data_IF_071438579457
#
_entry.id   IF_071438579457
#
_cell.length_a   1.000
_cell.length_b   1.000
_cell.length_c   1.000
_cell.angle_alpha   90.00
_cell.angle_beta   90.00
_cell.angle_gamma   90.00
#
_symmetry.space_group_name_H-M   'P 1'
#
loop_
_entity.id
_entity.type
_entity.pdbx_description
1 polymer ?
#
# COMPACT_ATOMS: atom_id res chain seq x y z
N UNK A 1 5.66 -2.78 -20.65
CA UNK A 1 4.87 -3.88 -19.68
C UNK A 1 3.33 -4.17 -20.49
N UNK A 2 2.90 -4.95 -21.14
CA UNK A 2 1.46 -5.00 -21.94
C UNK A 2 0.63 -5.32 -20.70
N UNK A 3 -0.93 -4.84 -20.95
CA UNK A 3 -2.34 -4.87 -20.15
C UNK A 3 -2.31 -6.45 -19.44
N UNK A 4 -1.79 -7.20 -20.87
CA UNK A 4 -1.89 -8.71 -20.60
C UNK A 4 -0.66 -9.21 -19.39
N UNK A 5 0.57 -8.11 -18.99
CA UNK A 5 1.46 -8.67 -18.16
C UNK A 5 0.89 -7.74 -16.69
N UNK A 6 0.47 -6.60 -16.56
CA UNK A 6 -0.39 -6.41 -15.42
C UNK A 6 -1.50 -7.28 -14.40
N UNK A 7 -2.40 -7.90 -15.59
CA UNK A 7 -3.70 -8.48 -15.66
C UNK A 7 -2.78 -10.06 -14.97
N UNK A 8 -2.06 -10.74 -16.13
CA UNK A 8 -1.28 -11.60 -15.17
C UNK A 8 -0.65 -11.50 -14.26
N UNK A 9 -0.24 -10.80 -13.72
CA UNK A 9 0.71 -10.08 -12.51
C UNK A 9 -0.51 -10.05 -11.34
N UNK A 10 -1.50 -9.54 -11.32
CA UNK A 10 -2.75 -9.70 -10.65
C UNK A 10 -3.25 -10.89 -10.71
N UNK A 11 -3.30 -11.94 -11.42
CA UNK A 11 -4.21 -12.90 -12.04
C UNK A 11 -3.53 -13.68 -10.89
N UNK A 12 -1.81 -13.43 -10.87
CA UNK A 12 -1.24 -14.75 -10.44
C UNK A 12 -1.30 -14.12 -9.26
N UNK A 13 -0.91 -13.13 -8.48
CA UNK A 13 -1.04 -12.84 -7.09
C UNK A 13 -2.23 -13.57 -6.33
N UNK A 14 -3.37 -12.96 -6.90
CA UNK A 14 -4.91 -13.77 -6.46
C UNK A 14 -4.75 -14.84 -6.27
N UNK A 15 -3.95 -15.68 -7.46
CA UNK A 15 -4.36 -17.11 -7.80
C UNK A 15 -3.89 -17.61 -6.72
N UNK A 16 -2.45 -16.97 -6.64
CA UNK A 16 -1.26 -18.04 -5.66
C UNK A 16 -2.08 -17.33 -3.88
N UNK A 17 -2.74 -16.68 -4.02
CA UNK A 17 -3.12 -16.73 -2.60
C UNK A 17 -4.27 -17.69 -1.90
N UNK A 18 -4.92 -18.68 -3.60
CA UNK A 18 -5.82 -19.63 -2.98
C UNK A 18 -5.22 -20.72 -2.54
N UNK A 19 -3.71 -20.95 -3.33
CA UNK A 19 -3.08 -22.37 -3.67
C UNK A 19 -2.69 -22.88 -2.43
N UNK A 20 -2.82 -22.29 -1.20
CA UNK A 20 -2.83 -22.82 0.39
C UNK A 20 -3.48 -24.06 0.58
N UNK A 21 -5.26 -24.04 0.14
CA UNK A 21 -6.22 -24.88 0.10
C UNK A 21 -5.67 -25.80 -0.74
N UNK A 22 -4.79 -25.95 -1.61
CA UNK A 22 -4.56 -27.10 -2.38
C UNK A 22 -3.63 -28.31 -1.29
N UNK A 23 -3.11 -27.61 -0.81
CA UNK A 23 -2.39 -28.50 0.88
C UNK A 23 -3.28 -28.57 1.51
N UNK A 24 -4.49 -27.77 1.80
CA UNK A 24 -5.20 -28.14 3.05
C UNK A 24 -6.17 -29.34 2.62
N UNK A 25 -6.14 -29.56 0.98
CA UNK A 25 -7.50 -30.63 0.97
C UNK A 25 -6.62 -31.97 0.38
N UNK A 26 -5.45 -31.72 0.43
CA UNK A 26 -4.47 -32.73 0.35
C UNK A 26 -4.30 -34.39 1.06
N UNK A 27 -4.53 -33.69 2.71
CA UNK A 27 -4.70 -34.55 3.86
C UNK A 27 -5.45 -34.31 4.40
N UNK A 28 -6.29 -35.54 5.23
CA UNK A 28 -7.29 -35.06 6.37
C UNK A 28 -6.75 -34.28 7.39
N UNK A 29 -5.12 -34.31 8.03
CA UNK A 29 -4.62 -33.29 8.76
C UNK A 29 -4.41 -32.22 8.40
N UNK A 30 -3.93 -32.23 7.14
CA UNK A 30 -4.20 -30.60 6.34
C UNK A 30 -5.17 -29.98 6.50
N UNK A 31 -6.34 -30.54 6.27
CA UNK A 31 -7.98 -30.42 6.34
C UNK A 31 -8.66 -29.72 8.10
N UNK A 32 -7.83 -30.50 9.13
CA UNK A 32 -8.22 -30.36 10.38
C UNK A 32 -7.24 -29.31 10.63
N UNK A 33 -6.11 -29.36 10.41
CA UNK A 33 -5.23 -27.82 10.70
C UNK A 33 -6.18 -26.59 10.16
N UNK A 34 -6.48 -26.54 8.88
CA UNK A 34 -7.30 -25.60 8.40
C UNK A 34 -8.50 -24.95 9.00
N UNK A 35 -9.50 -25.93 9.01
CA UNK A 35 -10.31 -26.04 10.06
C UNK A 35 -10.38 -25.30 11.78
N UNK A 36 -9.04 -25.76 12.42
CA UNK A 36 -8.92 -25.24 13.78
C UNK A 36 -8.28 -23.77 13.38
N UNK A 37 -7.47 -23.49 12.36
CA UNK A 37 -6.92 -21.75 12.33
C UNK A 37 -8.31 -21.05 11.88
N UNK A 38 -9.15 -21.62 11.59
CA UNK A 38 -10.80 -20.80 11.13
C UNK A 38 -11.64 -20.86 12.34
N UNK A 39 -11.28 -21.64 13.51
CA UNK A 39 -12.00 -21.83 14.84
C UNK A 39 -12.87 -22.79 14.65
N UNK A 40 -12.73 -23.89 13.67
CA UNK A 40 -13.76 -24.92 13.63
C UNK A 40 -13.18 -26.03 14.26
N UNK A 41 -13.76 -26.79 14.83
CA UNK A 41 -13.45 -28.32 15.08
C UNK A 41 -13.18 -28.92 14.21
N UNK A 42 -12.33 -30.22 13.94
CA UNK A 42 -11.65 -31.24 12.95
C UNK A 42 -13.18 -31.88 13.07
N UNK A 43 -13.45 -32.44 11.35
CA UNK A 43 -14.26 -32.99 10.76
C UNK A 43 -13.90 -33.65 9.50
N UNK A 44 -14.48 -34.96 9.29
CA UNK A 44 -14.34 -35.56 8.38
C UNK A 44 -14.61 -34.00 7.08
N UNK A 45 -13.59 -34.29 5.76
CA UNK A 45 -13.56 -33.40 4.76
C UNK A 45 -15.48 -33.38 3.92
N UNK A 46 -16.37 -32.55 4.44
CA UNK A 46 -17.66 -32.08 3.36
C UNK A 46 -17.30 -32.62 2.11
N UNK A 47 -18.52 -33.56 1.27
CA UNK A 47 -18.67 -33.23 0.13
C UNK A 47 -18.31 -32.28 -0.96
N UNK A 48 -19.12 -30.96 -0.43
CA UNK A 48 -18.73 -30.18 -1.22
C UNK A 48 -18.08 -29.25 -0.90
N UNK A 49 -16.59 -29.21 0.18
CA UNK A 49 -15.42 -28.86 0.32
C UNK A 49 -14.42 -29.38 -0.51
N UNK A 50 -14.69 -30.87 -0.40
CA UNK A 50 -14.06 -31.59 -1.22
C UNK A 50 -13.94 -31.70 -2.70
N UNK A 51 -14.92 -31.24 -2.95
CA UNK A 51 -15.28 -30.56 -4.89
C UNK A 51 -14.55 -30.06 -5.37
N UNK A 52 -14.21 -28.75 -4.43
CA UNK A 52 -13.37 -27.56 -4.47
C UNK A 52 -12.04 -28.14 -4.69
N UNK A 53 -11.19 -29.35 -4.47
CA UNK A 53 -9.96 -29.64 -4.95
C UNK A 53 -9.77 -30.35 -6.37
N UNK A 54 -10.60 -30.21 -6.88
CA UNK A 54 -10.50 -30.52 -8.45
C UNK A 54 -10.40 -28.77 -8.86
N UNK A 55 -11.25 -28.04 -8.43
CA UNK A 55 -10.99 -26.71 -8.65
C UNK A 55 -9.57 -25.78 -8.35
N UNK A 56 -9.19 -26.36 -7.80
CA UNK A 56 -7.69 -25.86 -6.83
C UNK A 56 -7.02 -26.33 -7.61
N UNK A 57 -6.98 -27.88 -7.80
CA UNK A 57 -5.67 -28.30 -9.38
C UNK A 57 -5.81 -27.44 -10.42
N UNK A 58 -6.90 -27.52 -10.99
CA UNK A 58 -7.30 -26.50 -12.32
C UNK A 58 -6.39 -25.26 -12.27
N UNK A 59 -6.80 -24.80 -11.28
CA UNK A 59 -6.15 -22.78 -10.68
C UNK A 59 -4.41 -23.44 -10.87
N UNK A 60 -4.12 -24.16 -10.07
CA UNK A 60 -2.56 -24.66 -10.07
C UNK A 60 -1.97 -24.64 -11.55
N UNK A 61 -3.01 -25.76 -12.30
CA UNK A 61 -1.95 -26.05 -13.89
C UNK A 61 -2.14 -24.60 -14.78
N UNK A 62 -3.20 -23.63 -14.74
CA UNK A 62 -3.31 -22.34 -15.19
C UNK A 62 -2.25 -21.60 -14.28
N UNK A 63 -1.89 -21.17 -13.38
CA UNK A 63 -1.36 -19.97 -13.13
C UNK A 63 0.38 -20.64 -13.53
N UNK A 64 0.65 -22.54 -13.41
CA UNK A 64 1.63 -23.15 -13.61
C UNK A 64 2.22 -22.10 -15.01
N UNK A 65 1.00 -22.14 -15.93
CA UNK A 65 1.26 -22.19 -17.29
C UNK A 65 1.27 -20.44 -17.59
N UNK A 66 0.55 -19.35 -16.59
CA UNK A 66 0.84 -18.10 -16.76
C UNK A 66 1.92 -17.86 -16.01
N UNK A 67 2.65 -18.12 -15.23
CA UNK A 67 3.75 -17.81 -14.42
C UNK A 67 5.25 -18.73 -14.60
N UNK A 68 5.14 -19.75 -15.01
CA UNK A 68 6.29 -21.28 -15.25
C UNK A 68 6.08 -21.60 -13.63
N UNK A 69 6.74 -23.21 -13.47
CA UNK A 69 6.98 -23.86 -12.09
C UNK A 69 7.98 -22.80 -11.82
N UNK A 70 8.57 -22.10 -11.70
CA UNK A 70 9.19 -20.84 -10.67
C UNK A 70 9.07 -19.75 -10.29
N UNK A 71 7.41 -19.79 -11.22
CA UNK A 71 7.31 -18.34 -10.69
C UNK A 71 5.35 -18.97 -9.26
N UNK A 72 5.47 -19.95 -9.35
CA UNK A 72 5.10 -20.72 -8.25
C UNK A 72 5.81 -21.14 -7.13
N UNK A 73 5.54 -19.88 -6.32
CA UNK A 73 6.22 -20.09 -4.80
C UNK A 73 5.89 -20.96 -3.93
N UNK A 74 4.95 -22.13 -4.15
CA UNK A 74 4.56 -22.70 -3.17
C UNK A 74 5.61 -24.22 -2.90
N UNK A 75 6.55 -23.49 -1.78
CA UNK A 75 7.78 -24.68 -1.78
C UNK A 75 8.92 -24.73 -2.65
N UNK A 76 9.15 -23.72 -3.43
CA UNK A 76 9.99 -24.09 -4.23
C UNK A 76 11.33 -23.29 -4.38
N UNK A 77 12.49 -24.12 -4.18
CA UNK A 77 14.04 -23.90 -3.89
C UNK A 77 14.39 -22.31 -5.18
N UNK A 78 15.01 -21.78 -4.65
CA UNK A 78 15.85 -20.27 -4.58
C UNK A 78 16.11 -20.56 -5.78
N UNK A 79 16.28 -19.90 -7.61
CA UNK A 79 16.86 -19.80 -8.74
C UNK A 79 16.26 -19.58 -9.37
N UNK A 80 15.03 -20.13 -9.96
CA UNK A 80 14.00 -19.91 -10.97
C UNK A 80 13.76 -18.77 -11.47
N UNK A 81 13.89 -18.00 -12.53
CA UNK A 81 12.87 -16.67 -12.42
C UNK A 81 11.64 -17.11 -13.27
N UNK A 82 10.41 -16.42 -12.80
CA UNK A 82 8.92 -16.51 -13.36
C UNK A 82 9.34 -16.46 -14.96
N UNK A 83 9.28 -16.92 -15.55
CA UNK A 83 8.40 -17.02 -17.04
C UNK A 83 6.46 -16.28 -17.24
N UNK A 84 6.49 -15.33 -17.50
CA UNK A 84 4.97 -15.12 -17.64
C UNK A 84 5.14 -15.78 -18.81
N UNK A 85 3.73 -16.70 -18.89
CA UNK A 85 3.21 -16.86 -20.69
C UNK A 85 1.99 -16.02 -20.65
N UNK A 86 2.13 -14.59 -21.04
CA UNK A 86 0.85 -13.83 -21.23
C UNK A 86 0.21 -14.12 -22.21
N UNK A 87 -0.39 -15.10 -22.88
CA UNK A 87 -0.99 -15.50 -23.88
C UNK A 87 -2.51 -15.08 -23.75
N UNK A 88 -3.49 -14.32 -24.54
CA UNK A 88 -4.84 -13.89 -24.49
C UNK A 88 -5.40 -15.05 -23.70
N UNK A 89 -5.51 -16.70 -24.13
CA UNK A 89 -5.66 -17.54 -24.21
C UNK A 89 -5.33 -17.77 -22.62
N UNK A 90 -3.95 -17.89 -22.11
CA UNK A 90 -3.71 -18.89 -20.90
C UNK A 90 -4.01 -17.47 -19.84
N UNK A 91 -4.18 -16.38 -19.77
CA UNK A 91 -4.53 -15.03 -18.90
C UNK A 91 -5.94 -15.51 -18.65
N UNK A 92 -6.91 -15.80 -19.75
CA UNK A 92 -7.99 -16.17 -19.91
C UNK A 92 -8.43 -17.25 -18.87
N UNK A 93 -7.70 -18.48 -18.98
CA UNK A 93 -7.66 -19.41 -18.49
C UNK A 93 -7.58 -19.12 -17.06
N UNK A 94 -6.50 -19.04 -16.60
CA UNK A 94 -6.33 -18.32 -15.44
C UNK A 94 -7.56 -17.25 -14.12
N UNK A 95 -8.01 -16.44 -15.62
CA UNK A 95 -8.95 -15.61 -14.91
C UNK A 95 -10.31 -16.58 -14.47
N UNK A 96 -10.41 -17.18 -15.52
CA UNK A 96 -11.57 -18.23 -15.58
C UNK A 96 -11.40 -19.41 -14.16
N UNK A 97 -10.25 -19.82 -14.30
CA UNK A 97 -9.98 -20.55 -13.12
C UNK A 97 -10.10 -20.17 -11.32
N UNK A 98 -9.61 -18.75 -11.23
CA UNK A 98 -9.82 -18.08 -10.05
C UNK A 98 -11.53 -17.41 -9.62
N UNK A 99 -12.05 -17.24 -10.45
CA UNK A 99 -13.56 -16.81 -10.75
C UNK A 99 -14.53 -18.34 -10.73
N UNK A 100 -14.65 -19.34 -10.93
CA UNK A 100 -14.74 -20.78 -10.90
C UNK A 100 -14.37 -21.02 -9.13
N UNK A 101 -12.92 -21.04 -8.87
CA UNK A 101 -12.89 -21.43 -7.41
C UNK A 101 -13.27 -20.16 -6.65
N UNK A 102 -13.50 -19.24 -6.75
CA UNK A 102 -13.92 -18.27 -5.44
C UNK A 102 -15.62 -18.47 -5.74
N UNK A 103 -15.95 -18.58 -6.98
CA UNK A 103 -17.43 -19.22 -6.67
C UNK A 103 -18.05 -20.36 -6.20
N UNK A 104 -17.47 -21.14 -6.49
CA UNK A 104 -17.37 -22.53 -5.87
C UNK A 104 -17.26 -22.21 -4.11
N UNK A 105 -16.67 -21.56 -3.59
CA UNK A 105 -16.34 -21.46 -2.02
C UNK A 105 -17.49 -20.71 -1.76
N UNK A 106 -18.19 -19.66 -2.51
CA UNK A 106 -19.08 -18.79 -2.42
C UNK A 106 -20.29 -19.54 -2.19
N UNK A 107 -20.47 -20.73 -3.26
CA UNK A 107 -21.55 -21.80 -3.56
C UNK A 107 -21.73 -22.59 -1.87
N UNK A 108 -20.75 -22.71 -0.68
CA UNK A 108 -20.70 -23.52 -0.04
C UNK A 108 -21.78 -23.24 1.08
N UNK A 109 -22.19 -21.49 0.59
CA UNK A 109 -23.57 -21.21 2.00
C UNK A 109 -24.76 -21.85 1.37
N UNK A 110 -24.73 -22.20 -0.11
CA UNK A 110 -25.96 -22.57 -0.33
C UNK A 110 -26.30 -24.27 -0.82
N UNK A 111 -25.31 -24.67 -0.47
CA UNK A 111 -25.52 -25.94 -0.35
C UNK A 111 -26.55 -26.65 0.86
N UNK A 112 -26.63 -27.63 0.69
CA UNK A 112 -27.88 -28.69 1.28
C UNK A 112 -27.41 -28.59 2.66
N UNK A 113 -27.91 -29.00 3.87
CA UNK A 113 -27.50 -28.59 5.33
C UNK A 113 -26.88 -30.08 5.47
N UNK A 114 -27.61 -31.07 4.95
CA UNK A 114 -27.38 -32.13 5.05
C UNK A 114 -26.03 -32.92 4.81
N UNK A 115 -25.47 -32.13 3.47
CA UNK A 115 -24.11 -32.15 3.33
C UNK A 115 -22.93 -31.55 4.37
N UNK A 116 -23.31 -31.45 5.59
CA UNK A 116 -22.48 -31.14 6.91
C UNK A 116 -23.17 -31.38 7.80
N UNK A 117 -21.94 -31.80 8.60
CA UNK A 117 -22.10 -32.36 10.04
C UNK A 117 -23.52 -31.30 10.90
N UNK A 118 -24.18 -31.87 11.58
CA UNK A 118 -25.54 -30.84 12.33
C UNK A 118 -25.27 -29.70 13.04
N UNK A 119 -23.79 -30.05 14.30
CA UNK A 119 -23.29 -29.40 14.73
C UNK A 119 -22.60 -28.18 14.17
N UNK A 120 -21.98 -28.33 13.06
CA UNK A 120 -21.81 -27.03 12.24
C UNK A 120 -22.57 -26.29 11.83
N UNK A 121 -23.66 -26.86 11.23
CA UNK A 121 -24.70 -26.26 10.73
C UNK A 121 -25.37 -25.85 11.45
N UNK A 122 -25.35 -25.68 13.31
CA UNK A 122 -26.22 -25.30 14.00
C UNK A 122 -25.32 -23.83 14.58
N UNK A 123 -24.17 -24.40 14.50
CA UNK A 123 -23.36 -22.75 14.79
C UNK A 123 -23.04 -22.02 13.47
N UNK A 124 -23.41 -21.80 12.51
CA UNK A 124 -23.70 -20.90 11.61
C UNK A 124 -22.48 -21.60 10.49
N UNK A 125 -21.76 -22.81 10.25
CA UNK A 125 -20.32 -22.80 9.55
C UNK A 125 -20.93 -22.63 7.97
N UNK A 126 -21.97 -22.82 7.69
CA UNK A 126 -22.32 -22.74 5.97
C UNK A 126 -22.47 -21.47 5.72
N UNK A 127 -22.74 -20.29 7.20
CA UNK A 127 -22.84 -18.64 6.30
C UNK A 127 -21.48 -18.08 6.79
N UNK A 128 -20.29 -18.40 7.59
CA UNK A 128 -19.45 -18.04 7.74
C UNK A 128 -17.84 -18.43 7.32
N UNK A 129 -18.07 -19.41 6.84
CA UNK A 129 -17.01 -21.05 6.63
C UNK A 129 -16.44 -20.26 5.48
N UNK A 130 -16.99 -20.12 4.40
CA UNK A 130 -16.96 -19.63 2.72
C UNK A 130 -16.45 -18.07 2.82
N UNK A 131 -16.77 -16.63 3.56
CA UNK A 131 -15.80 -15.65 4.06
C UNK A 131 -14.67 -15.66 4.85
N UNK A 132 -15.04 -16.54 5.95
CA UNK A 132 -13.31 -16.70 6.57
C UNK A 132 -12.08 -17.42 6.22
N UNK A 133 -12.73 -18.47 4.90
CA UNK A 133 -11.67 -19.18 4.06
C UNK A 133 -11.24 -18.21 2.83
N UNK A 134 -11.66 -16.90 2.59
CA UNK A 134 -11.43 -16.30 1.27
C UNK A 134 -10.34 -15.18 2.30
N UNK A 135 -10.98 -14.76 3.46
CA UNK A 135 -10.17 -13.45 4.49
C UNK A 135 -8.87 -14.15 4.91
N UNK A 136 -8.93 -15.81 5.49
CA UNK A 136 -7.59 -16.42 5.85
C UNK A 136 -6.77 -16.71 4.68
N UNK A 137 -6.99 -16.90 3.41
CA UNK A 137 -6.24 -17.19 2.17
C UNK A 137 -5.34 -16.01 2.02
N UNK A 138 -6.54 -14.57 1.54
CA UNK A 138 -6.09 -13.56 1.44
C UNK A 138 -5.31 -13.26 2.36
N UNK A 139 -5.29 -12.92 3.62
CA UNK A 139 -4.07 -12.42 5.18
C UNK A 139 -3.11 -13.19 4.84
N UNK A 140 -3.40 -14.48 4.81
CA UNK A 140 -1.63 -15.35 4.64
C UNK A 140 -0.86 -14.83 3.66
N UNK A 141 -1.64 -14.55 2.27
CA UNK A 141 -1.04 -14.12 1.28
C UNK A 141 0.21 -13.19 1.00
N UNK A 142 -1.36 -12.19 1.68
CA UNK A 142 -0.64 -10.35 2.07
C UNK A 142 0.74 -10.71 2.94
N UNK A 143 0.21 -11.33 4.07
CA UNK A 143 1.12 -10.75 5.07
C UNK A 143 2.63 -12.01 4.90
N UNK A 144 2.86 -13.18 4.25
CA UNK A 144 3.43 -14.00 4.26
C UNK A 144 4.08 -13.89 2.25
N UNK A 145 3.78 -13.08 1.66
CA UNK A 145 4.46 -12.43 0.13
C UNK A 145 4.22 -11.21 -0.51
N UNK A 146 3.28 -10.82 0.29
CA UNK A 146 3.11 -9.26 0.04
C UNK A 146 3.48 -8.27 1.20
N UNK A 147 4.63 -8.61 2.27
CA UNK A 147 4.50 -8.21 3.66
C UNK A 147 4.35 -6.51 4.02
N UNK A 148 4.91 -5.87 2.83
CA UNK A 148 4.66 -4.45 2.65
C UNK A 148 2.91 -3.86 2.42
N UNK A 149 2.69 -4.43 1.50
CA UNK A 149 1.11 -4.31 1.63
C UNK A 149 -0.05 -4.64 2.70
N UNK A 150 0.65 -6.07 3.02
CA UNK A 150 -0.33 -6.67 4.22
C UNK A 150 -0.23 -5.87 5.56
N UNK A 151 0.86 -4.92 5.87
CA UNK A 151 0.93 -4.62 6.98
C UNK A 151 0.20 -3.22 6.74
N UNK A 152 0.75 -2.19 5.56
CA UNK A 152 0.01 -1.15 5.04
C UNK A 152 -1.66 -1.19 5.54
N UNK A 153 -1.94 -2.41 4.50
CA UNK A 153 -3.70 -2.24 4.82
C UNK A 153 -4.12 -2.74 6.01
N UNK A 154 -3.37 -3.41 7.20
CA UNK A 154 -3.33 -3.78 8.26
C UNK A 154 -3.29 -2.55 9.50
N UNK A 155 -2.44 -1.85 8.86
CA UNK A 155 -2.06 0.37 9.57
C UNK A 155 -3.52 0.83 9.52
N UNK A 156 -3.97 0.53 8.12
CA UNK A 156 -5.75 1.38 7.48
C UNK A 156 -6.44 0.86 7.92
N UNK A 157 -6.95 -0.37 8.51
CA UNK A 157 -7.60 -1.13 9.35
C UNK A 157 -8.32 -1.98 8.11
N UNK A 158 -8.03 -2.37 7.02
CA UNK A 158 -8.26 -3.37 5.98
C UNK A 158 -8.15 -4.80 6.38
N UNK A 159 -6.97 -5.01 6.61
CA UNK A 159 -6.75 -6.40 7.73
C UNK A 159 -7.14 -6.33 9.22
N UNK A 160 -7.73 -7.06 9.37
CA UNK A 160 -7.63 -7.02 11.45
C UNK A 160 -7.63 -8.37 11.18
N UNK A 161 -6.79 -8.60 12.73
CA UNK A 161 -6.69 -9.76 13.17
C UNK A 161 -6.89 -9.61 14.57
N UNK A 162 -8.47 -10.66 15.33
CA UNK A 162 -9.06 -10.42 16.80
C UNK A 162 -8.70 -12.09 16.92
N UNK A 163 -8.40 -12.06 18.71
CA UNK A 163 -8.30 -12.82 19.31
C UNK A 163 -9.38 -13.34 19.79
N UNK A 164 -10.75 -14.34 19.30
CA UNK A 164 -11.59 -15.33 19.66
C UNK A 164 -11.59 -16.05 20.52
N UNK A 165 -12.43 -16.15 21.86
CA UNK A 165 -12.66 -16.54 22.75
C UNK A 165 -13.23 -17.77 22.27
N UNK A 166 -13.21 -19.32 22.98
CA UNK A 166 -13.95 -20.65 22.85
C UNK A 166 -15.54 -20.08 23.15
N UNK A 167 -16.46 -20.67 21.99
CA UNK A 167 -17.51 -20.43 22.32
C UNK A 167 -18.20 -21.75 21.54
N UNK A 168 -19.15 -22.43 22.27
CA UNK A 168 -19.87 -23.42 21.33
C UNK A 168 -19.07 -24.68 21.70
N UNK A 169 -19.32 -24.87 20.04
CA UNK A 169 -18.03 -25.89 19.57
C UNK A 169 -17.03 -25.29 18.70
N UNK A 170 -17.28 -24.28 18.96
CA UNK A 170 -15.91 -23.64 17.91
C UNK A 170 -14.79 -22.95 19.22
N UNK A 171 -13.69 -23.81 18.77
CA UNK A 171 -12.16 -23.47 19.71
C UNK A 171 -11.42 -22.01 19.71
N UNK A 172 -11.01 -21.41 20.88
CA UNK A 172 -10.24 -20.22 20.30
C UNK A 172 -9.19 -20.07 19.21
N UNK A 173 -9.69 -18.83 18.40
CA UNK A 173 -8.80 -18.56 17.05
C UNK A 173 -8.48 -17.48 17.01
N UNK A 174 -7.69 -17.03 16.27
CA UNK A 174 -7.35 -15.38 15.32
C UNK A 174 -8.46 -15.48 14.10
N UNK A 175 -9.73 -14.73 14.41
CA UNK A 175 -10.55 -13.90 13.41
C UNK A 175 -9.48 -12.97 12.45
N UNK A 176 -9.40 -13.42 11.29
CA UNK A 176 -8.93 -12.46 10.42
C UNK A 176 -9.36 -12.28 9.47
N UNK A 177 -10.14 -10.79 9.16
CA UNK A 177 -11.06 -10.43 8.27
C UNK A 177 -10.06 -9.75 7.48
N UNK A 178 -10.72 -9.26 6.01
CA UNK A 178 -10.09 -8.68 5.20
C UNK A 178 -11.12 -8.18 4.16
N UNK A 179 -11.16 -6.25 4.49
CA UNK A 179 -12.46 -5.27 3.90
C UNK A 179 -12.15 -4.37 3.40
N UNK A 180 -12.26 -4.81 2.45
CA UNK A 180 -11.71 -4.29 0.78
C UNK A 180 -12.49 -2.90 0.40
N UNK A 181 -14.01 -3.23 1.45
CA UNK A 181 -14.86 -1.88 1.41
C UNK A 181 -14.80 -0.84 2.28
N UNK A 182 -13.67 -0.96 3.54
CA UNK A 182 -13.14 -0.25 4.54
C UNK A 182 -11.77 0.88 4.18
N UNK A 183 -11.31 0.44 2.84
CA UNK A 183 -10.78 1.41 2.21
C UNK A 183 -10.87 2.72 1.63
N UNK A 184 -11.77 2.87 1.30
CA UNK A 184 -12.42 4.38 0.90
C UNK A 184 -12.47 5.31 2.41
N UNK A 185 -13.17 4.75 3.00
CA UNK A 185 -13.41 4.65 4.03
C UNK A 185 -12.06 5.58 5.03
N UNK A 186 -11.34 4.47 4.96
CA UNK A 186 -9.70 4.91 5.53
C UNK A 186 -9.12 5.95 5.41
N UNK A 187 -9.03 6.04 3.43
CA UNK A 187 -8.61 7.28 2.59
C UNK A 187 -9.48 8.82 2.92
N UNK A 188 -10.71 8.50 3.28
CA UNK A 188 -11.42 9.98 3.13
C UNK A 188 -11.85 10.13 4.51
N UNK A 189 -11.54 9.60 5.39
CA UNK A 189 -11.29 10.61 7.19
C UNK A 189 -10.14 9.30 7.72
N UNK A 190 -9.22 9.99 7.59
CA UNK A 190 -7.79 9.54 7.65
C UNK A 190 -7.52 9.68 9.77
N UNK A 191 -8.42 10.63 9.91
CA UNK A 191 -8.70 11.75 10.80
C UNK A 191 -9.79 10.39 12.11
N UNK A 192 -10.70 10.10 11.81
CA UNK A 192 -11.28 9.09 12.24
C UNK A 192 -10.60 7.85 13.21
N UNK A 193 -9.34 6.88 12.57
CA UNK A 193 -8.70 6.34 13.13
C UNK A 193 -8.00 7.24 14.04
N UNK A 194 -7.34 8.30 13.83
CA UNK A 194 -6.27 8.60 14.78
C UNK A 194 -7.31 9.17 16.02
N UNK A 195 -8.08 9.61 15.74
CA UNK A 195 -9.68 9.98 17.10
C UNK A 195 -9.48 8.75 17.68
N UNK A 196 -10.09 7.79 17.53
CA UNK A 196 -10.54 6.57 18.23
C UNK A 196 -9.64 5.70 18.72
N UNK A 197 -8.33 5.64 17.82
CA UNK A 197 -7.42 4.76 17.92
C UNK A 197 -6.12 5.26 19.30
N UNK A 198 -6.12 6.47 18.92
CA UNK A 198 -4.62 7.15 19.67
C UNK A 198 -5.01 8.43 20.22
N UNK A 199 -6.68 8.84 20.74
CA UNK A 199 -7.02 9.83 20.99
C UNK A 199 -6.56 10.92 20.88
N UNK A 200 -6.42 11.37 19.13
CA UNK A 200 -6.63 12.59 18.75
C UNK A 200 -7.41 13.41 19.09
N UNK A 201 -7.54 15.01 19.43
CA UNK A 201 -8.36 16.19 19.33
C UNK A 201 -8.51 15.90 21.00
N UNK A 202 -7.98 15.04 21.74
CA UNK A 202 -8.16 14.86 23.02
C UNK A 202 -6.74 15.28 24.18
N UNK A 203 -6.86 15.27 25.39
CA UNK A 203 -5.65 15.44 26.37
C UNK A 203 -4.96 14.05 26.21
N UNK A 204 -5.57 12.82 26.22
CA UNK A 204 -4.92 11.26 26.21
C UNK A 204 -4.73 11.17 25.04
N UNK A 205 -4.10 12.23 23.87
CA UNK A 205 -3.43 11.86 22.71
C UNK A 205 -2.32 11.03 23.03
N UNK A 206 -2.01 9.61 22.93
CA UNK A 206 -0.85 8.86 22.78
C UNK A 206 -0.12 9.27 21.59
N UNK A 207 0.84 9.67 22.12
CA UNK A 207 1.87 9.97 20.55
C UNK A 207 2.82 8.73 20.18
N UNK A 208 3.45 8.20 21.44
CA UNK A 208 3.98 7.07 21.45
C UNK A 208 3.67 5.58 21.05
N UNK A 209 1.97 5.38 20.95
CA UNK A 209 1.17 4.55 20.28
C UNK A 209 1.41 4.48 18.53
N UNK A 210 0.58 5.99 18.38
CA UNK A 210 0.67 6.87 16.97
C UNK A 210 2.47 6.73 16.30
N UNK A 211 3.36 7.02 16.76
CA UNK A 211 4.79 7.58 16.30
C UNK A 211 5.16 5.43 16.09
N UNK A 212 4.70 4.69 17.13
CA UNK A 212 4.89 3.05 17.16
C UNK A 212 4.21 2.66 15.58
N UNK A 213 3.01 3.02 15.06
CA UNK A 213 2.53 2.62 13.82
C UNK A 213 2.96 3.17 12.80
N UNK A 214 3.32 4.55 12.76
CA UNK A 214 3.94 5.32 11.68
C UNK A 214 5.31 4.55 11.14
N UNK A 215 5.71 4.20 12.66
CA UNK A 215 6.85 3.19 12.18
C UNK A 215 7.00 2.01 11.13
N UNK A 216 6.05 0.86 11.82
CA UNK A 216 6.07 -0.02 11.40
C UNK A 216 4.98 0.17 10.12
N UNK A 217 4.27 1.32 9.76
CA UNK A 217 3.74 2.03 8.45
C UNK A 217 4.70 2.07 7.53
N UNK A 218 5.73 3.04 7.61
CA UNK A 218 7.19 3.49 7.09
C UNK A 218 7.98 2.07 6.87
N UNK A 219 7.89 1.66 7.73
CA UNK A 219 9.02 0.36 7.87
C UNK A 219 8.19 -0.89 6.71
N UNK A 220 7.13 -0.84 6.86
CA UNK A 220 6.53 -1.49 5.66
C UNK A 220 6.53 -1.17 4.74
N UNK A 221 6.04 0.05 4.35
CA UNK A 221 6.44 0.85 2.70
C UNK A 221 7.82 0.48 2.04
N UNK A 222 8.91 -0.12 3.07
CA UNK A 222 10.48 0.14 2.92
C UNK A 222 11.14 1.16 3.01
N UNK A 223 10.71 2.04 3.68
CA UNK A 223 11.56 3.27 4.60
C UNK A 223 12.77 3.04 5.45
N UNK A 224 13.80 3.33 5.39
CA UNK A 224 14.09 3.76 6.80
C UNK A 224 14.03 4.29 7.94
N UNK A 225 13.53 3.74 9.07
CA UNK A 225 13.02 4.68 10.00
C UNK A 225 13.44 4.00 11.69
N UNK A 226 13.68 5.09 12.01
CA UNK A 226 14.71 5.03 13.64
C UNK A 226 14.26 5.96 14.30
N UNK A 227 14.21 5.55 16.11
CA UNK A 227 14.42 6.34 17.05
C UNK A 227 15.68 7.48 17.45
N UNK A 228 15.78 8.44 17.30
CA UNK A 228 16.85 9.12 17.10
C UNK A 228 16.74 10.10 18.40
N UNK A 229 18.03 9.97 19.28
CA UNK A 229 17.40 11.18 20.17
C UNK A 229 17.69 12.27 19.41
N UNK A 230 16.45 13.68 19.98
CA UNK A 230 16.43 15.16 19.32
C UNK A 230 17.08 16.00 19.50
N UNK A 231 17.29 16.68 18.82
CA UNK A 231 18.34 18.26 19.18
C UNK A 231 18.19 18.85 20.18
N UNK A 232 18.90 19.25 21.17
CA UNK A 232 18.18 20.07 22.06
C UNK A 232 17.79 21.83 21.94
N UNK A 233 17.96 22.48 20.33
CA UNK A 233 16.86 23.66 19.98
C UNK A 233 16.08 22.75 19.31
N UNK A 234 16.09 21.82 18.70
CA UNK A 234 14.76 21.52 18.10
C UNK A 234 13.51 21.13 19.38
N UNK A 235 14.36 20.23 20.43
CA UNK A 235 13.41 20.03 21.67
C UNK A 235 13.07 20.77 22.68
N UNK A 236 13.69 21.94 22.43
CA UNK A 236 13.38 23.39 23.23
C UNK A 236 12.20 24.36 22.75
N UNK A 237 12.34 23.89 21.13
CA UNK A 237 11.68 24.99 20.67
C UNK A 237 9.80 24.35 20.17
N UNK A 238 10.20 23.07 19.81
CA UNK A 238 9.20 22.53 19.84
C UNK A 238 8.01 21.90 20.83
N UNK A 239 8.87 21.40 22.22
CA UNK A 239 8.25 20.79 23.34
C UNK A 239 8.43 21.21 24.33
N UNK A 240 9.01 22.91 24.49
CA UNK A 240 9.42 23.63 25.26
C UNK A 240 10.99 23.04 26.47
N UNK A 241 10.41 23.60 27.68
CA UNK A 241 12.37 23.01 29.00
C UNK A 241 11.35 21.98 29.11
N UNK A 242 12.30 20.21 28.75
CA UNK A 242 11.85 19.25 29.18
C UNK A 242 13.21 18.57 29.89
N UNK A 243 12.71 17.90 31.66
CA UNK A 243 13.68 17.27 32.14
C UNK A 243 14.25 15.68 31.44
N UNK A 244 13.67 15.02 30.67
CA UNK A 244 13.65 13.93 30.03
C UNK A 244 14.37 14.13 28.64
N UNK A 245 14.76 13.24 28.18
CA UNK A 245 15.96 13.11 26.72
C UNK A 245 14.63 12.84 25.50
N UNK A 246 14.29 13.71 24.89
CA UNK A 246 13.11 13.48 24.20
C UNK A 246 14.31 12.50 22.69
N UNK A 247 12.87 11.63 22.33
CA UNK A 247 13.23 10.91 20.87
C UNK A 247 12.57 11.33 19.89
N UNK A 248 12.84 10.93 18.81
CA UNK A 248 12.22 11.65 17.41
C UNK A 248 11.96 10.36 16.52
N UNK A 249 11.21 10.42 16.19
CA UNK A 249 10.81 9.01 14.84
C UNK A 249 11.48 9.59 13.62
N UNK A 250 12.48 9.51 13.52
CA UNK A 250 13.15 9.59 11.93
C UNK A 250 12.84 8.98 11.01
N UNK A 251 12.40 9.22 9.71
CA UNK A 251 11.71 8.54 8.72
C UNK A 251 12.76 9.17 7.76
N UNK A 252 13.65 8.29 7.02
CA UNK A 252 14.77 8.44 6.01
C UNK A 252 14.23 8.07 4.66
N UNK A 253 13.60 8.49 3.77
CA UNK A 253 12.60 8.34 3.04
C UNK A 253 13.94 8.05 1.25
N UNK A 254 15.10 8.74 1.42
CA UNK A 254 16.15 8.50 0.88
C UNK A 254 17.57 9.25 1.51
N UNK A 255 18.60 8.27 1.52
CA UNK A 255 20.06 8.70 1.30
C UNK A 255 21.07 8.13 0.68
N UNK A 256 21.44 9.01 0.08
CA UNK A 256 22.43 8.55 -1.59
C UNK A 256 23.80 9.54 -1.36
N UNK A 257 25.11 8.83 -1.28
CA UNK A 257 26.26 9.58 -1.70
C UNK A 257 25.88 9.41 -3.49
N UNK A 258 26.23 10.83 -3.64
CA UNK A 258 26.58 11.30 -5.23
C UNK A 258 27.73 11.26 -5.59
N UNK A 259 28.02 10.40 -6.82
CA UNK A 259 29.82 10.87 -7.30
C UNK A 259 30.74 9.92 -6.67
N UNK A 260 31.66 9.66 -7.09
CA UNK A 260 32.67 8.74 -7.23
C UNK A 260 33.46 9.13 -5.31
N UNK A 261 32.93 10.66 -5.24
CA UNK A 261 33.84 11.29 -4.23
C UNK A 261 32.66 11.03 -3.11
N UNK A 262 32.62 10.13 -1.87
CA UNK A 262 32.29 10.02 -0.86
C UNK A 262 31.57 11.22 0.18
N UNK A 263 31.86 12.49 -0.48
CA UNK A 263 31.64 13.61 0.49
C UNK A 263 30.61 14.07 0.42
N UNK A 264 29.84 13.80 -1.23
CA UNK A 264 28.76 14.81 -1.47
C UNK A 264 27.75 13.79 -1.02
N UNK A 265 26.94 14.11 -0.04
CA UNK A 265 25.81 13.02 0.40
C UNK A 265 24.19 13.88 -0.12
N UNK A 266 23.18 13.30 -0.58
CA UNK A 266 22.26 13.59 -0.49
C UNK A 266 20.87 13.34 0.45
N UNK A 267 20.40 13.54 1.60
CA UNK A 267 19.70 12.83 2.37
C UNK A 267 18.08 13.48 2.84
N UNK A 268 17.24 13.19 2.79
CA UNK A 268 15.80 14.08 3.03
C UNK A 268 15.72 13.13 4.66
N UNK A 269 15.28 13.87 5.31
CA UNK A 269 14.45 12.88 6.94
C UNK A 269 13.32 14.02 6.96
N UNK A 270 12.19 12.98 7.53
CA UNK A 270 11.51 13.95 8.26
C UNK A 270 11.00 13.39 9.46
N UNK A 271 11.42 13.84 10.76
CA UNK A 271 11.66 13.24 12.33
C UNK A 271 10.47 13.93 12.92
N UNK A 272 9.20 12.77 13.48
CA UNK A 272 8.30 13.45 13.81
C UNK A 272 8.32 13.54 15.47
N UNK A 273 7.87 14.95 16.10
CA UNK A 273 8.28 14.63 17.86
C UNK A 273 6.47 15.33 17.73
N UNK A 274 6.75 14.50 19.62
CA UNK A 274 5.83 14.84 19.98
C UNK A 274 5.55 16.80 20.30
N UNK A 275 4.17 16.99 20.06
CA UNK A 275 3.61 18.63 20.83
C UNK A 275 3.12 18.12 22.18
N UNK A 276 3.57 18.60 23.26
CA UNK A 276 2.95 18.01 24.81
C UNK A 276 1.77 19.22 24.50
N UNK A 277 0.76 18.94 25.21
CA UNK A 277 -0.52 19.68 25.99
C UNK A 277 0.33 20.35 26.86
N UNK A 278 -0.14 22.16 26.85
CA UNK A 278 0.02 22.61 27.76
C UNK A 278 -0.84 24.11 27.89
N UNK A 279 -1.08 24.12 29.22
CA UNK A 279 -2.31 25.45 29.71
C UNK A 279 -3.37 25.37 28.25
N UNK A 280 -4.28 24.64 28.72
CA UNK A 280 -5.42 24.46 28.40
C UNK A 280 -5.18 24.26 26.40
N UNK A 281 -4.09 23.80 25.58
CA UNK A 281 -3.77 23.46 24.29
C UNK A 281 -4.32 22.21 24.08
N UNK A 282 -4.64 21.19 23.54
CA UNK A 282 -4.35 20.18 23.15
C UNK A 282 -3.38 19.31 22.72
N UNK A 283 -2.56 18.17 22.77
CA UNK A 283 -1.02 17.73 22.79
C UNK A 283 -0.93 17.16 21.11
N UNK A 284 -0.27 17.14 20.64
CA UNK A 284 -0.23 17.34 19.08
C UNK A 284 0.91 16.77 18.84
N UNK A 285 0.96 16.94 17.41
CA UNK A 285 2.77 16.59 16.46
C UNK A 285 3.29 17.79 15.82
N UNK A 286 4.84 17.70 16.01
CA UNK A 286 5.70 18.52 15.14
C UNK A 286 6.36 17.66 13.89
N UNK A 287 6.12 17.63 12.72
CA UNK A 287 7.38 17.34 11.86
C UNK A 287 8.44 18.51 11.31
N UNK A 288 9.46 18.16 11.74
CA UNK A 288 10.77 18.52 11.25
C UNK A 288 11.70 18.04 10.24
N UNK A 289 11.48 18.41 9.21
CA UNK A 289 12.36 17.91 7.55
C UNK A 289 13.23 18.43 7.85
N UNK A 290 14.38 17.82 7.12
CA UNK A 290 15.95 17.98 7.24
C UNK A 290 16.11 17.17 5.96
N UNK A 291 16.94 18.50 5.01
CA UNK A 291 17.48 18.03 3.89
C UNK A 291 18.66 18.48 3.60
N UNK A 292 19.56 17.86 3.06
CA UNK A 292 21.35 17.94 3.06
C UNK A 292 21.40 17.66 1.40
N UNK A 293 21.77 18.70 0.60
CA UNK A 293 21.70 18.70 -0.65
C UNK A 293 21.42 20.17 -1.35
N UNK A 294 21.51 20.09 -2.42
CA UNK A 294 20.82 21.83 -3.16
C UNK A 294 19.48 22.06 -3.30
N UNK A 295 18.53 22.27 -3.52
CA UNK A 295 17.23 22.65 -3.33
C UNK A 295 16.75 23.14 -4.58
N UNK A 296 15.36 22.40 -5.27
CA UNK A 296 15.22 22.81 -6.49
C UNK A 296 16.11 22.00 -7.90
N UNK A 297 17.27 21.48 -7.03
CA UNK A 297 17.73 20.31 -8.13
C UNK A 297 16.93 19.20 -8.13
N UNK A 298 16.66 18.81 -9.39
CA UNK A 298 16.50 17.18 -9.79
C UNK A 298 17.48 16.16 -9.42
N UNK A 299 16.80 15.54 -8.76
CA UNK A 299 17.79 14.30 -7.69
C UNK A 299 17.42 13.03 -8.36
N UNK A 300 18.07 11.93 -9.16
CA UNK A 300 17.93 10.79 -9.71
C UNK A 300 17.57 10.00 -8.38
N UNK A 301 16.35 9.48 -8.53
CA UNK A 301 16.09 8.47 -7.55
C UNK A 301 16.17 6.72 -8.41
N UNK A 302 15.74 7.16 -9.76
CA UNK A 302 15.81 5.88 -9.80
C UNK A 302 16.40 6.17 -11.99
N UNK A 303 16.72 5.17 -12.87
CA UNK A 303 17.15 5.88 -14.41
C UNK A 303 15.82 6.82 -14.78
N UNK A 304 14.50 5.91 -14.08
CA UNK A 304 13.27 6.93 -14.69
C UNK A 304 12.81 7.87 -13.79
N UNK A 305 13.13 7.96 -12.51
CA UNK A 305 12.52 8.59 -11.48
C UNK A 305 13.04 9.43 -10.63
N UNK A 306 13.49 11.01 -11.04
CA UNK A 306 13.21 11.92 -10.21
C UNK A 306 12.70 12.57 -9.12
N UNK A 307 13.26 12.88 -8.41
CA UNK A 307 12.37 14.22 -6.97
C UNK A 307 13.15 15.31 -6.87
N UNK A 308 12.22 16.66 -7.08
CA UNK A 308 12.25 17.98 -6.97
C UNK A 308 11.69 18.01 -5.57
N UNK A 309 12.49 18.68 -4.86
CA UNK A 309 12.11 19.73 -3.62
C UNK A 309 12.31 21.23 -3.56
N UNK A 310 11.21 21.86 -3.64
CA UNK A 310 10.99 23.29 -3.87
C UNK A 310 10.38 23.88 -2.17
N UNK A 311 11.40 24.78 -1.85
CA UNK A 311 10.76 25.45 -0.87
C UNK A 311 11.22 26.91 -0.78
N UNK A 312 10.62 27.63 -0.07
CA UNK A 312 10.71 29.52 0.10
C UNK A 312 11.22 29.77 1.43
N UNK A 313 11.24 28.42 2.37
CA UNK A 313 11.43 28.44 3.55
C UNK A 313 13.34 27.91 3.67
N UNK A 314 14.01 28.58 5.08
CA UNK A 314 14.86 28.62 4.83
C UNK A 314 15.53 27.61 5.92
N UNK A 315 16.28 26.63 5.12
CA UNK A 315 16.21 25.06 5.85
C UNK A 315 17.51 25.19 7.24
N UNK A 316 18.68 26.20 6.93
CA UNK A 316 19.67 26.53 7.33
C UNK A 316 19.77 26.69 9.12
N UNK A 317 18.32 27.17 9.47
CA UNK A 317 18.15 27.58 11.25
C UNK A 317 17.33 26.21 11.46
N UNK A 318 17.08 25.09 10.55
CA UNK A 318 15.66 24.61 10.91
C UNK A 318 14.43 24.20 11.03
N UNK A 319 13.68 23.27 10.15
CA UNK A 319 12.06 24.19 10.14
C UNK A 319 11.26 22.83 10.76
N UNK A 320 10.10 23.72 11.29
CA UNK A 320 9.07 22.49 11.92
C UNK A 320 7.89 22.71 11.40
N UNK A 321 7.13 21.81 11.16
CA UNK A 321 5.81 22.09 11.17
C UNK A 321 4.69 21.47 12.34
N UNK A 322 4.35 22.41 13.14
CA UNK A 322 3.32 22.29 13.76
C UNK A 322 1.83 21.76 13.74
N UNK A 323 1.16 20.58 14.24
CA UNK A 323 0.24 20.12 13.92
C UNK A 323 -0.90 19.82 15.54
N UNK A 324 -1.87 20.81 15.36
CA UNK A 324 -2.47 20.64 16.88
C UNK A 324 -4.31 20.42 16.55
N UNK A 325 -5.17 19.28 17.44
CA UNK A 325 -5.94 19.14 16.97
C UNK A 325 -7.03 20.87 16.94
N UNK A 326 -7.56 20.74 15.80
CA UNK A 326 -8.53 22.12 16.08
C UNK A 326 -7.91 23.60 16.35
N UNK A 327 -6.82 23.56 15.53
CA UNK A 327 -5.75 24.80 15.35
C UNK A 327 -5.36 24.42 14.25
N UNK A 328 -4.99 25.74 13.23
CA UNK A 328 -4.33 25.48 12.02
C UNK A 328 -2.79 25.34 11.93
N UNK A 329 -2.25 24.55 10.83
CA UNK A 329 -0.98 24.42 11.30
C UNK A 329 -0.03 25.16 11.05
N UNK A 330 1.34 25.73 11.81
CA UNK A 330 1.97 26.39 12.13
C UNK A 330 3.68 26.08 11.88
N UNK A 331 3.95 26.96 11.31
CA UNK A 331 5.87 26.94 10.69
C UNK A 331 6.39 27.85 11.40
N UNK A 332 7.49 27.02 12.78
CA UNK A 332 8.59 27.48 13.24
C UNK A 332 9.61 27.38 12.43
N UNK A 333 10.80 28.18 12.34
CA UNK A 333 12.02 28.41 11.71
C UNK A 333 13.06 28.72 12.90
N UNK A 334 14.31 28.55 12.16
CA UNK A 334 15.24 29.30 13.38
C UNK A 334 15.59 29.12 14.53
N UNK A 335 15.38 27.51 14.97
CA UNK A 335 15.05 27.28 16.01
C UNK A 335 16.58 26.61 16.09
N UNK A 336 17.34 26.26 15.16
CA UNK A 336 18.70 25.99 15.09
C UNK A 336 19.71 27.10 15.01
N UNK A 337 19.58 28.50 14.98
CA UNK A 337 20.00 29.18 14.70
C UNK A 337 20.18 30.26 16.44
N UNK A 338 21.39 29.46 17.10
CA UNK A 338 21.66 30.19 18.43
C UNK A 338 21.42 31.36 18.69
N UNK A 339 21.12 32.60 17.58
CA UNK A 339 21.34 33.79 17.71
C UNK A 339 19.98 34.31 17.47
N UNK A 340 18.99 34.40 16.50
CA UNK A 340 17.79 34.46 16.63
C UNK A 340 16.63 33.90 16.84
N UNK A 341 16.54 32.78 17.73
CA UNK A 341 15.66 31.88 17.88
C UNK A 341 14.62 31.31 17.04
N UNK A 342 13.77 30.49 17.81
CA UNK A 342 12.43 30.22 17.01
C UNK A 342 11.36 31.19 16.69
N UNK A 343 11.09 31.58 15.41
CA UNK A 343 9.98 32.48 15.26
C UNK A 343 9.09 31.52 14.01
N UNK A 344 7.77 32.29 14.31
CA UNK A 344 6.63 31.95 13.46
C UNK A 344 7.22 32.05 11.66
N UNK A 345 7.13 31.85 11.01
CA UNK A 345 6.87 31.95 9.18
C UNK A 345 5.82 31.78 8.48
N UNK A 346 5.74 32.42 7.48
CA UNK A 346 5.23 31.58 6.12
C UNK A 346 5.73 31.16 5.14
N UNK A 347 5.18 30.79 4.38
CA UNK A 347 6.15 29.84 3.22
C UNK A 347 5.33 28.38 3.13
N UNK A 348 6.11 27.85 2.02
CA UNK A 348 5.96 26.84 1.05
C UNK A 348 7.10 25.39 1.52
N UNK A 349 6.79 24.51 1.02
CA UNK A 349 7.45 23.00 1.41
C UNK A 349 6.68 21.87 0.01
N UNK A 350 7.49 21.71 -0.94
CA UNK A 350 6.65 21.48 -2.01
C UNK A 350 7.69 20.00 -2.41
N UNK A 351 7.26 18.87 -2.47
CA UNK A 351 7.72 17.73 -2.78
C UNK A 351 7.40 17.30 -4.10
N UNK A 352 7.89 16.82 -5.65
CA UNK A 352 7.47 16.39 -6.38
C UNK A 352 8.52 15.31 -6.93
N UNK A 353 7.78 14.46 -7.38
CA UNK A 353 7.99 12.92 -7.49
C UNK A 353 7.91 12.48 -8.98
N UNK A 354 8.41 12.97 -9.99
CA UNK A 354 8.25 12.62 -11.47
C UNK A 354 8.93 11.15 -11.99
N UNK A 355 8.01 10.42 -13.03
CA UNK A 355 8.68 9.47 -13.50
C UNK A 355 8.29 9.90 -14.92
N UNK A 356 9.68 9.45 -15.68
CA UNK A 356 9.69 9.43 -17.24
C UNK A 356 10.86 9.14 -17.40
N UNK A 357 11.15 8.47 -18.79
CA UNK A 357 12.47 8.87 -19.78
C UNK A 357 13.18 9.88 -20.08
N UNK A 358 14.71 9.78 -19.38
CA UNK A 358 15.32 10.83 -19.45
C UNK A 358 15.19 11.18 -20.75
N UNK A 359 14.91 10.61 -22.27
CA UNK A 359 15.31 11.26 -23.56
C UNK A 359 13.87 11.62 -23.76
N UNK A 360 12.90 11.54 -22.97
CA UNK A 360 11.53 12.16 -24.05
C UNK A 360 10.74 11.37 -24.10
N UNK A 361 10.98 9.62 -24.71
CA UNK A 361 10.34 8.60 -24.70
C UNK A 361 9.49 8.52 -23.97
N UNK A 362 8.65 7.95 -24.82
CA UNK A 362 6.81 7.71 -23.97
C UNK A 362 7.40 6.24 -23.27
N UNK A 363 7.01 6.30 -21.71
CA UNK A 363 6.08 4.88 -21.66
C UNK A 363 5.55 4.31 -21.77
N UNK A 364 5.39 3.11 -22.27
CA UNK A 364 4.73 2.22 -22.83
C UNK A 364 3.99 1.55 -21.11
N UNK A 365 2.82 1.93 -20.79
CA UNK A 365 1.54 1.37 -20.17
C UNK A 365 1.10 0.28 -20.36
N UNK A 366 0.97 -0.08 -21.83
CA UNK A 366 0.02 -1.03 -22.25
C UNK A 366 0.46 -1.09 -23.72
N UNK A 367 1.13 -2.39 -24.33
CA UNK A 367 0.96 -2.76 -25.78
C UNK A 367 2.11 -2.83 -26.39
N UNK A 368 2.32 -2.81 -27.63
CA UNK A 368 3.85 -3.02 -28.16
C UNK A 368 4.27 -1.31 -29.15
N UNK A 369 5.45 -0.90 -28.86
CA UNK A 369 5.65 0.59 -29.17
C UNK A 369 5.05 0.26 -30.43
N UNK A 370 5.56 -0.29 -31.40
CA UNK A 370 5.35 -0.49 -32.52
C UNK A 370 3.43 -0.67 -33.04
N UNK A 371 2.90 -1.09 -32.28
CA UNK A 371 1.38 -1.62 -32.47
C UNK A 371 0.45 -0.77 -31.29
N UNK A 372 -0.52 -1.37 -31.20
CA UNK A 372 -1.61 -1.00 -30.50
C UNK A 372 -1.50 -0.72 -28.54
N UNK A 373 -1.25 0.60 -28.60
CA UNK A 373 -0.51 0.46 -27.25
C UNK A 373 -1.40 2.05 -26.66
N UNK A 374 -1.49 1.91 -25.05
CA UNK A 374 -1.18 3.43 -24.56
C UNK A 374 -0.02 3.21 -23.64
N UNK A 375 0.15 4.93 -23.82
CA UNK A 375 1.72 5.17 -23.24
C UNK A 375 1.30 6.62 -22.78
N UNK A 376 2.44 6.98 -21.79
CA UNK A 376 2.86 8.27 -21.31
C UNK A 376 3.59 9.00 -21.49
N UNK A 377 3.82 10.11 -21.71
CA UNK A 377 5.15 10.96 -21.53
C UNK A 377 5.95 11.01 -20.06
N UNK A 378 4.89 11.65 -19.14
CA UNK A 378 5.37 11.55 -17.91
C UNK A 378 4.13 11.76 -16.58
N UNK A 379 4.65 10.32 -15.34
CA UNK A 379 3.74 10.57 -14.53
C UNK A 379 3.99 11.37 -13.33
N UNK A 380 4.01 12.41 -12.46
CA UNK A 380 4.23 13.30 -11.42
C UNK A 380 3.00 13.29 -10.41
N UNK A 381 3.46 13.05 -8.90
CA UNK A 381 3.06 13.27 -7.83
C UNK A 381 3.95 14.57 -6.90
N UNK A 382 3.06 15.72 -6.59
CA UNK A 382 3.40 16.80 -5.82
C UNK A 382 2.43 16.52 -4.32
N UNK A 383 2.91 16.83 -3.71
CA UNK A 383 2.61 17.11 -2.62
C UNK A 383 3.44 18.16 -1.31
N UNK A 384 2.92 18.91 -0.90
CA UNK A 384 2.90 19.92 0.16
C UNK A 384 2.72 20.35 1.47
N UNK A 385 2.57 21.82 1.62
CA UNK A 385 2.06 22.09 2.85
C UNK A 385 2.52 23.88 1.86
N UNK A 386 1.53 25.11 2.03
CA UNK A 386 1.81 26.65 2.09
C UNK A 386 0.96 27.24 2.80
N UNK A 387 1.63 28.15 3.52
CA UNK A 387 1.25 28.91 4.71
C UNK A 387 1.21 30.22 4.54
N UNK A 388 0.18 30.92 4.26
CA UNK A 388 0.34 32.62 3.89
C UNK A 388 -1.32 32.97 4.26
N UNK A 389 -1.14 34.44 4.23
CA UNK A 389 -2.20 35.08 4.44
C UNK A 389 -3.23 34.77 4.85
N UNK A 390 -4.06 33.48 3.42
CA UNK A 390 -5.16 33.17 3.45
C UNK A 390 -5.07 31.53 4.60
N UNK A 391 -4.09 31.02 5.61
CA UNK A 391 -4.14 29.87 6.30
C UNK A 391 -3.30 29.33 5.49
N UNK A 392 -3.09 27.95 6.43
CA UNK A 392 -2.43 26.63 5.84
C UNK A 392 -3.34 25.71 5.00
N UNK A 393 -2.35 25.85 3.82
CA UNK A 393 -3.47 24.86 2.69
C UNK A 393 -2.57 23.36 2.76
N UNK A 394 -2.51 22.10 2.65
CA UNK A 394 -2.00 21.02 2.46
C UNK A 394 -2.58 20.62 1.40
N UNK A 395 -1.17 20.28 0.19
CA UNK A 395 -2.20 19.87 -1.33
C UNK A 395 -1.28 18.36 -1.75
N UNK A 396 -1.89 17.63 -2.14
CA UNK A 396 -1.48 16.89 -3.10
C UNK A 396 -2.41 16.65 -4.46
N UNK A 397 -1.04 16.62 -5.30
CA UNK A 397 -1.44 16.59 -6.47
C UNK A 397 -1.13 14.95 -7.60
N UNK A 398 -1.49 14.62 -8.32
CA UNK A 398 -1.14 13.56 -9.49
C UNK A 398 -1.25 13.76 -10.60
N UNK A 399 -0.48 13.83 -11.78
CA UNK A 399 -0.27 14.24 -12.75
C UNK A 399 -0.09 13.00 -14.08
N UNK A 400 -0.78 12.91 -15.05
CA UNK A 400 -0.43 12.52 -16.37
C UNK A 400 -0.35 13.35 -17.47
N UNK A 401 1.20 13.51 -18.19
CA UNK A 401 1.22 14.38 -19.13
C UNK A 401 1.64 13.13 -20.56
N UNK A 402 0.62 13.40 -21.31
CA UNK A 402 1.15 12.81 -23.11
C UNK A 402 0.37 11.46 -22.55
N UNK A 403 -0.81 11.46 -21.83
CA UNK A 403 -1.09 9.84 -22.09
C UNK A 403 -1.80 10.08 -23.57
N UNK A 404 -1.41 9.20 -24.31
CA UNK A 404 -1.89 8.85 -25.79
C UNK A 404 -2.08 6.62 -25.81
N UNK A 405 -3.33 7.27 -26.19
CA UNK A 405 -3.71 5.75 -27.15
C UNK A 405 -3.55 5.95 -28.15
N UNK A 406 -3.08 4.72 -28.91
CA UNK A 406 -2.67 4.58 -29.91
C UNK A 406 -3.63 2.74 -30.88
N UNK A 407 -4.28 2.98 -31.28
CA UNK A 407 -4.97 1.68 -31.88
C UNK A 407 -4.26 1.22 -33.22
N UNK A 408 -3.62 0.47 -33.18
CA UNK A 408 -3.42 -0.06 -35.02
C UNK A 408 -3.53 -1.32 -35.35
N UNK A 409 -4.59 -1.65 -36.03
CA UNK A 409 -5.60 -2.98 -36.05
C UNK A 409 -4.29 -3.64 -37.13
N UNK A 410 -3.31 -4.48 -36.59
CA UNK A 410 -2.27 -5.12 -37.14
C UNK A 410 -3.25 -6.27 -36.85
N UNK A 411 -3.14 -6.93 -38.50
CA UNK A 411 -3.82 -8.66 -38.73
C UNK A 411 -5.86 -8.31 -38.39
N UNK A 412 -6.29 -6.79 -38.60
CA UNK A 412 -7.87 -7.41 -37.89
C UNK A 412 -8.08 -8.01 -39.47
N UNK A 413 -8.92 -9.34 -39.91
CA UNK A 413 -9.64 -9.40 -40.95
C UNK A 413 -10.99 -9.59 -40.42
N UNK A 414 -11.92 -8.91 -41.79
CA UNK A 414 -13.18 -8.92 -41.65
C UNK A 414 -13.93 -7.66 -41.28
N UNK A 415 -14.97 -7.54 -39.95
CA UNK A 415 -15.71 -6.54 -40.89
C UNK A 415 -14.75 -4.46 -39.98
N UNK A 416 -13.94 -5.53 -38.76
CA UNK A 416 -13.36 -4.18 -38.12
C UNK A 416 -12.40 -3.69 -38.64
N UNK A 417 -11.86 -4.35 -39.92
CA UNK A 417 -11.09 -3.88 -41.00
C UNK A 417 -11.79 -2.88 -42.15
N UNK A 418 -13.04 -2.66 -42.43
CA UNK A 418 -13.97 -2.07 -43.00
C UNK A 418 -14.28 -1.21 -42.97
N UNK A 419 -14.39 -1.06 -41.20
CA UNK A 419 -14.55 0.20 -40.40
C UNK A 419 -14.01 1.01 -39.81
N UNK A 420 -12.83 0.87 -39.62
CA UNK A 420 -11.85 1.88 -39.24
C UNK A 420 -10.62 2.06 -39.86
N UNK A 421 -10.08 3.13 -39.62
CA UNK A 421 -8.81 3.61 -40.59
C UNK A 421 -7.54 2.90 -40.73
N UNK A 422 -7.14 2.71 -42.08
CA UNK A 422 -5.90 1.80 -41.42
C UNK A 422 -4.68 2.26 -41.28
N UNK A 423 -4.54 3.29 -41.18
CA UNK A 423 -3.62 4.18 -40.14
C UNK A 423 -3.53 3.82 -38.85
N UNK A 424 -4.84 3.74 -38.35
CA UNK A 424 -5.25 3.55 -36.90
C UNK A 424 -6.10 4.73 -36.45
N UNK A 425 -6.50 4.87 -35.19
CA UNK A 425 -6.97 5.70 -34.21
C UNK A 425 -5.91 6.38 -33.12
N UNK A 426 -5.90 7.35 -32.86
CA UNK A 426 -5.36 8.19 -31.87
C UNK A 426 -5.85 8.77 -30.95
N UNK A 427 -5.74 8.71 -29.62
CA UNK A 427 -6.63 9.62 -28.69
C UNK A 427 -4.91 9.88 -27.89
N UNK A 428 -5.24 11.19 -27.49
CA UNK A 428 -4.69 12.17 -26.32
C UNK A 428 -5.14 12.74 -25.76
N UNK A 429 -4.93 12.61 -24.07
CA UNK A 429 -4.96 13.59 -23.19
C UNK A 429 -4.10 14.02 -22.17
N UNK A 430 -4.12 14.81 -21.38
CA UNK A 430 -3.43 14.96 -19.49
C UNK A 430 -4.29 15.33 -18.73
N UNK A 431 -3.94 14.25 -17.72
CA UNK A 431 -4.75 13.88 -16.52
C UNK A 431 -4.24 14.64 -15.62
N UNK A 432 -5.04 15.71 -14.40
CA UNK A 432 -4.92 15.84 -13.57
C UNK A 432 -5.48 15.66 -12.19
N UNK A 433 -5.46 15.20 -11.34
CA UNK A 433 -6.29 14.65 -10.39
C UNK A 433 -6.30 15.21 -8.56
N UNK A 434 -6.92 16.39 -7.92
CA UNK A 434 -6.45 16.65 -6.31
C UNK A 434 -7.03 15.66 -5.51
N UNK A 435 -6.17 14.25 -5.02
CA UNK A 435 -6.73 14.03 -3.98
C UNK A 435 -7.27 14.84 -2.83
N UNK A 436 -7.15 15.86 -2.71
CA UNK A 436 -7.19 16.48 -1.20
C UNK A 436 -7.52 18.18 -1.92
N UNK A 437 -8.66 18.51 -1.59
CA UNK A 437 -8.52 20.08 -1.49
C UNK A 437 -9.72 20.23 -0.35
#
# INVERSE_FOLDING_TARGET
MSELDTVGRLIAGVGQALLPLRTALETAEGFDALLIRLGWPPVQVPAPIRDLGAKVDRLYDNLTRLVGEGGLQVGSAPGREPVLNLDAGTVAAAVSAVTELVDAISALASAPASAYPPDLVAAGFREKFPRQLIDHLLVEYLVGRQPQLGFALRTLGVITAKYQAPEGIRPGYMARRFDLAALPQAVSDPGRMLRETFGWGTADFDFGAFASQVDNLMTALGNRSSHVPLDAAAAQAVQGTRTDRPRALEISPFRRVVGEDTTNRVSAAVRMIELPGAGGTLPGLALVPSFEGVLGFKLPLAEDIELIVRSDLDFSGGVAVLIRPGQGLEILTGFADGAAGPAKASGSLEAIVERGKADGEPTVLFGEPDGTRLQYQKLSGAGGIRLGSGGPDVFGEVSLDGLKFVFKPAGADGFIGAVLPKDGVQVEADVTAFPYR
#
